data_IF_295497836572
#
_entry.id   IF_295497836572
#
_cell.length_a   1.000
_cell.length_b   1.000
_cell.length_c   1.000
_cell.angle_alpha   90.00
_cell.angle_beta   90.00
_cell.angle_gamma   90.00
#
_symmetry.space_group_name_H-M   'P 1'
#
loop_
_entity.id
_entity.type
_entity.pdbx_description
1 polymer ?
#
# COMPACT_ATOMS: atom_id res chain seq x y z
N UNK A 1 -0.14 26.86 34.81
CA UNK A 1 -1.04 25.77 34.47
C UNK A 1 -2.51 26.02 34.38
N UNK A 2 -2.71 27.36 35.40
CA UNK A 2 -4.66 27.33 35.45
C UNK A 2 -5.14 28.25 34.24
N UNK A 3 -4.16 29.10 33.84
CA UNK A 3 -4.97 30.03 32.70
C UNK A 3 -5.13 29.27 31.16
N UNK A 4 -4.18 27.82 30.75
CA UNK A 4 -4.59 27.34 29.65
C UNK A 4 -6.02 26.90 29.45
N UNK A 5 -6.34 26.30 30.86
CA UNK A 5 -7.70 25.55 30.86
C UNK A 5 -9.53 26.82 30.31
N UNK A 6 -9.12 28.05 31.15
CA UNK A 6 -10.07 28.93 30.86
C UNK A 6 -9.99 29.28 29.11
N UNK A 7 -9.07 29.06 28.51
CA UNK A 7 -9.05 29.83 27.08
C UNK A 7 -10.10 28.39 25.93
N UNK A 8 -9.47 26.97 26.92
CA UNK A 8 -10.05 26.10 25.89
C UNK A 8 -11.93 26.27 26.42
N UNK A 9 -12.37 26.04 27.26
CA UNK A 9 -13.36 25.93 27.91
C UNK A 9 -14.82 26.76 27.26
N UNK A 10 -13.88 28.07 27.19
CA UNK A 10 -14.33 29.02 26.69
C UNK A 10 -14.83 29.33 24.71
N UNK A 11 -13.99 28.25 24.05
CA UNK A 11 -13.94 27.96 22.50
C UNK A 11 -14.78 26.76 22.30
N UNK A 12 -14.65 25.87 23.15
CA UNK A 12 -15.27 24.03 23.26
C UNK A 12 -16.34 24.25 24.64
N UNK A 13 -17.33 24.54 24.02
CA UNK A 13 -18.49 23.84 24.95
C UNK A 13 -18.36 22.42 25.25
N UNK A 14 -18.19 21.82 26.31
CA UNK A 14 -18.32 20.13 26.51
C UNK A 14 -19.33 19.29 26.62
N UNK A 15 -20.72 20.32 26.36
CA UNK A 15 -22.14 19.88 26.45
C UNK A 15 -22.16 19.64 25.07
N UNK A 16 -22.30 18.31 24.71
CA UNK A 16 -22.75 17.30 23.36
C UNK A 16 -24.29 16.88 23.22
N UNK A 17 -24.80 17.14 24.76
CA UNK A 17 -25.92 16.15 25.25
C UNK A 17 -27.12 16.18 24.71
N UNK A 18 -27.53 17.45 24.57
CA UNK A 18 -28.72 18.20 24.15
C UNK A 18 -29.27 18.75 22.66
N UNK A 19 -28.32 18.08 21.60
CA UNK A 19 -29.21 19.20 20.66
C UNK A 19 -29.50 18.03 19.28
N UNK A 20 -29.56 16.55 20.21
CA UNK A 20 -30.18 15.28 18.77
C UNK A 20 -31.17 15.59 18.17
N UNK A 21 -32.10 16.66 18.32
CA UNK A 21 -33.79 16.96 17.77
C UNK A 21 -33.46 18.01 16.83
N UNK A 22 -32.91 17.85 15.69
CA UNK A 22 -33.49 18.28 14.64
C UNK A 22 -32.11 18.00 13.21
N UNK A 23 -32.97 17.81 11.60
CA UNK A 23 -32.40 17.45 10.58
C UNK A 23 -31.02 17.91 10.16
N UNK A 24 -30.06 17.35 10.11
CA UNK A 24 -28.91 18.03 9.68
C UNK A 24 -28.38 18.78 8.59
N UNK A 25 -29.11 19.21 7.81
CA UNK A 25 -29.04 20.38 6.91
C UNK A 25 -28.98 21.66 7.33
N UNK A 26 -28.85 21.65 8.73
CA UNK A 26 -28.67 22.82 9.65
C UNK A 26 -27.13 22.94 10.12
N UNK A 27 -27.12 21.61 10.33
CA UNK A 27 -25.61 21.49 10.45
C UNK A 27 -24.39 21.54 9.28
N UNK A 28 -24.55 21.37 8.55
CA UNK A 28 -23.52 21.44 7.34
C UNK A 28 -23.01 23.19 6.97
N UNK A 29 -24.58 23.38 6.40
CA UNK A 29 -23.62 25.15 6.09
C UNK A 29 -22.97 26.05 7.41
N UNK A 30 -23.04 25.85 8.77
CA UNK A 30 -21.84 26.57 9.85
C UNK A 30 -20.78 25.80 9.85
N UNK A 31 -20.45 24.32 9.43
CA UNK A 31 -19.08 24.06 9.53
C UNK A 31 -18.17 24.30 8.55
N UNK A 32 -18.72 24.72 7.04
CA UNK A 32 -18.15 24.84 5.76
C UNK A 32 -17.41 26.77 6.25
N UNK A 33 -18.58 27.45 6.64
CA UNK A 33 -18.20 28.62 7.01
C UNK A 33 -17.43 28.67 8.05
N UNK A 34 -17.48 27.98 9.06
CA UNK A 34 -16.58 27.82 10.42
C UNK A 34 -14.74 27.39 10.20
N UNK A 35 -15.23 25.98 9.13
CA UNK A 35 -13.67 25.49 8.60
C UNK A 35 -12.95 26.80 7.81
N UNK A 36 -13.05 27.69 6.57
CA UNK A 36 -12.75 29.21 6.25
C UNK A 36 -12.74 29.72 6.98
N UNK A 37 -13.43 30.31 8.53
CA UNK A 37 -13.30 31.65 9.49
C UNK A 37 -11.96 30.34 10.08
N UNK A 38 -12.14 29.65 10.74
CA UNK A 38 -10.86 28.81 11.36
C UNK A 38 -9.77 28.82 11.00
N UNK A 39 -9.89 28.43 9.22
CA UNK A 39 -8.63 28.90 8.76
C UNK A 39 -8.23 30.31 8.55
N UNK A 40 -8.77 31.13 8.25
CA UNK A 40 -8.76 32.84 8.50
C UNK A 40 -8.21 32.79 9.96
N UNK A 41 -9.03 32.62 11.04
CA UNK A 41 -8.81 32.55 12.34
C UNK A 41 -7.54 32.13 13.10
N UNK A 42 -7.52 30.81 12.70
CA UNK A 42 -6.02 30.37 13.01
C UNK A 42 -4.99 31.36 12.64
N UNK A 43 -4.98 31.51 11.27
CA UNK A 43 -3.91 32.79 10.78
C UNK A 43 -3.95 34.21 11.21
N UNK A 44 -5.31 34.60 11.77
CA UNK A 44 -5.22 35.74 12.36
C UNK A 44 -5.22 35.57 14.06
N UNK A 45 -5.43 34.78 14.83
CA UNK A 45 -5.29 34.28 16.10
C UNK A 45 -3.70 34.16 16.45
N UNK A 46 -2.80 33.69 15.78
CA UNK A 46 -1.37 34.20 15.96
C UNK A 46 -0.54 35.20 15.39
N UNK A 47 -1.45 36.33 15.04
CA UNK A 47 -0.80 37.60 14.71
C UNK A 47 -0.20 38.34 15.69
N UNK A 48 -0.74 38.69 17.10
CA UNK A 48 -0.47 39.82 18.19
C UNK A 48 1.13 39.41 19.04
N UNK A 49 1.77 38.00 19.18
CA UNK A 49 2.91 38.07 19.95
C UNK A 49 4.01 38.70 19.13
N UNK A 50 4.63 39.89 19.62
CA UNK A 50 5.53 40.23 19.18
C UNK A 50 6.59 39.30 19.49
N UNK A 51 7.57 39.25 18.21
CA UNK A 51 9.36 38.95 18.98
C UNK A 51 9.36 37.69 17.70
N UNK A 52 8.85 36.39 17.27
CA UNK A 52 8.49 35.62 16.20
C UNK A 52 7.84 35.60 15.55
N UNK A 53 7.75 36.02 14.40
CA UNK A 53 6.87 35.13 13.26
C UNK A 53 6.59 33.50 13.38
N UNK A 54 6.16 33.08 14.03
CA UNK A 54 6.03 31.40 13.63
C UNK A 54 5.03 31.41 12.83
N UNK A 55 5.51 31.41 12.04
CA UNK A 55 5.23 31.02 10.49
C UNK A 55 4.69 29.14 10.83
N UNK A 56 3.31 29.10 10.67
CA UNK A 56 2.64 28.09 10.43
C UNK A 56 3.04 27.27 9.39
N UNK A 57 3.84 25.91 9.54
CA UNK A 57 4.14 25.50 7.74
C UNK A 57 3.19 24.17 8.23
N UNK A 58 2.18 23.93 6.95
CA UNK A 58 1.45 22.94 7.87
C UNK A 58 1.96 21.57 6.73
N UNK A 59 2.26 20.64 8.05
CA UNK A 59 2.88 19.08 7.85
C UNK A 59 2.65 18.33 5.94
N UNK A 60 3.56 18.12 5.44
CA UNK A 60 3.80 17.36 3.97
C UNK A 60 2.19 16.81 4.04
N UNK A 61 1.88 16.02 5.06
CA UNK A 61 0.52 15.49 4.96
C UNK A 61 -0.80 16.01 4.92
N UNK A 62 -0.55 17.42 6.02
CA UNK A 62 -1.58 18.57 5.79
C UNK A 62 -1.29 19.34 4.36
N UNK A 63 -0.83 19.73 3.57
CA UNK A 63 -0.38 20.44 2.39
C UNK A 63 -1.01 19.70 1.69
N UNK A 64 -0.83 17.66 1.67
CA UNK A 64 -1.66 16.67 0.16
C UNK A 64 -3.22 17.46 0.44
N UNK A 65 -3.84 17.10 1.61
CA UNK A 65 -4.77 16.99 1.99
C UNK A 65 -5.81 18.31 1.49
N UNK A 66 -4.99 19.85 1.65
CA UNK A 66 -5.32 20.65 1.35
C UNK A 66 -5.34 20.89 0.03
N UNK A 67 -4.76 20.26 -0.78
CA UNK A 67 -4.86 20.12 -2.52
C UNK A 67 -5.73 19.78 -2.88
N UNK A 68 -6.05 18.05 -2.35
CA UNK A 68 -7.98 17.81 -2.54
C UNK A 68 -8.98 17.96 -2.28
N UNK A 69 -8.84 19.30 -0.70
CA UNK A 69 -10.02 20.02 -0.56
C UNK A 69 -10.07 21.34 -1.24
N UNK A 70 -8.86 21.71 -1.38
CA UNK A 70 -9.51 23.20 -2.37
C UNK A 70 -9.36 23.07 -4.18
N UNK A 71 -8.90 21.47 -4.60
CA UNK A 71 -9.49 21.13 -5.79
C UNK A 71 -10.88 21.16 -5.67
N UNK A 72 -12.02 20.40 -4.88
CA UNK A 72 -13.02 20.32 -4.35
C UNK A 72 -13.98 21.78 -4.11
N UNK A 73 -13.48 22.15 -3.62
CA UNK A 73 -14.38 23.37 -3.60
C UNK A 73 -13.98 24.79 -4.49
N UNK A 74 -13.23 24.60 -5.67
CA UNK A 74 -13.04 25.62 -6.72
C UNK A 74 -13.88 24.43 -7.70
N UNK A 75 -14.62 23.29 -7.72
CA UNK A 75 -15.11 22.96 -8.45
C UNK A 75 -16.26 23.13 -8.39
N UNK A 76 -17.31 23.07 -7.58
CA UNK A 76 -18.30 23.67 -6.98
C UNK A 76 -19.53 22.66 -7.04
N UNK A 77 -19.16 21.04 -7.13
CA UNK A 77 -19.86 20.44 -7.80
C UNK A 77 -21.03 19.50 -6.73
N UNK A 78 -22.38 19.56 -6.89
CA UNK A 78 -22.78 19.08 -6.02
C UNK A 78 -22.23 17.99 -5.28
N UNK A 79 -22.61 18.25 -3.59
CA UNK A 79 -22.15 17.28 -2.92
C UNK A 79 -20.23 17.05 -2.43
N UNK A 80 -19.81 17.79 -3.07
CA UNK A 80 -18.34 18.52 -2.67
C UNK A 80 -18.16 18.50 -1.28
N UNK A 81 -18.98 18.88 -0.70
CA UNK A 81 -18.98 19.25 0.88
C UNK A 81 -18.91 17.81 1.92
N UNK A 82 -19.41 16.94 1.13
CA UNK A 82 -19.70 15.42 1.51
C UNK A 82 -18.48 15.19 1.55
N UNK A 83 -17.72 14.99 0.20
CA UNK A 83 -16.75 14.33 -0.26
C UNK A 83 -15.45 15.01 1.02
N UNK A 84 -15.44 16.58 1.19
CA UNK A 84 -14.83 17.06 1.96
C UNK A 84 -14.32 16.90 3.46
N UNK A 85 -15.75 16.36 3.68
CA UNK A 85 -16.54 15.98 5.67
C UNK A 85 -15.24 14.18 5.08
N UNK A 86 -15.74 13.83 4.38
CA UNK A 86 -15.35 12.12 4.38
C UNK A 86 -13.48 12.01 3.92
N UNK A 87 -12.53 13.24 3.77
CA UNK A 87 -11.49 12.89 3.45
C UNK A 87 -10.88 13.55 4.87
N UNK A 88 -11.62 14.67 5.72
CA UNK A 88 -11.50 14.72 6.87
C UNK A 88 -11.25 13.81 7.59
N UNK A 89 -12.02 12.90 7.44
CA UNK A 89 -12.83 11.79 8.26
C UNK A 89 -11.23 10.49 8.39
N UNK A 90 -11.05 10.35 6.79
CA UNK A 90 -10.26 9.31 6.71
C UNK A 90 -9.07 10.08 7.32
N UNK A 91 -8.42 11.04 7.31
CA UNK A 91 -7.44 12.26 7.58
C UNK A 91 -7.44 12.07 9.07
N UNK A 92 -8.04 11.91 10.07
CA UNK A 92 -8.61 11.79 11.38
C UNK A 92 -7.95 10.43 12.15
N UNK A 93 -8.58 9.43 11.38
CA UNK A 93 -7.97 7.93 11.27
C UNK A 93 -6.73 7.34 10.99
N UNK A 94 -6.15 8.82 10.37
CA UNK A 94 -4.52 8.23 10.41
C UNK A 94 -4.47 7.17 9.18
N UNK A 95 -5.49 6.85 7.85
CA UNK A 95 -4.93 6.60 6.63
C UNK A 95 -4.13 7.07 6.17
N UNK A 96 -3.29 6.29 5.25
CA UNK A 96 -2.01 7.10 4.48
C UNK A 96 -2.79 7.73 3.33
N UNK A 97 -2.00 8.85 3.49
CA UNK A 97 -2.22 10.55 3.26
C UNK A 97 -2.43 10.36 1.23
N UNK A 98 -1.66 9.42 0.88
CA UNK A 98 -2.10 8.77 -0.61
C UNK A 98 -3.10 8.21 -0.80
N UNK A 99 -3.62 7.64 -0.08
CA UNK A 99 -5.01 6.94 0.06
C UNK A 99 -6.21 8.23 0.39
N UNK A 100 -6.05 8.77 1.17
CA UNK A 100 -7.00 9.99 0.90
C UNK A 100 -7.04 11.17 -0.28
N UNK A 101 -5.79 11.46 -0.81
CA UNK A 101 -5.34 11.86 -1.79
C UNK A 101 -6.20 11.14 -3.10
N UNK A 102 -6.07 10.50 -3.27
CA UNK A 102 -6.68 9.07 -4.22
C UNK A 102 -8.37 8.59 -3.88
N UNK A 103 -8.46 8.62 -3.10
CA UNK A 103 -9.86 8.90 -2.82
C UNK A 103 -10.48 9.96 -3.67
N UNK A 104 -9.93 11.55 -2.96
CA UNK A 104 -10.22 12.96 -3.74
C UNK A 104 -10.40 12.42 -4.83
N UNK A 105 -9.35 12.43 -5.77
CA UNK A 105 -9.39 12.43 -6.82
C UNK A 105 -10.73 11.38 -7.33
N UNK A 106 -10.76 9.92 -7.11
CA UNK A 106 -11.84 9.29 -7.40
C UNK A 106 -13.28 9.93 -7.04
N UNK A 107 -13.78 10.23 -5.94
CA UNK A 107 -14.42 11.21 -6.11
C UNK A 107 -15.13 12.08 -6.66
N UNK A 108 -13.84 13.10 -6.60
CA UNK A 108 -14.07 14.28 -7.21
C UNK A 108 -14.43 13.93 -9.23
N UNK A 109 -14.00 12.86 -9.84
CA UNK A 109 -14.63 11.77 -10.78
C UNK A 109 -16.00 11.56 -10.68
N UNK A 110 -16.39 10.87 -9.57
CA UNK A 110 -17.60 10.35 -9.78
C UNK A 110 -18.87 11.90 -9.18
N UNK A 111 -18.16 12.35 -8.70
CA UNK A 111 -19.50 13.98 -8.92
C UNK A 111 -19.46 14.48 -9.78
N UNK A 112 -18.33 14.39 -10.72
CA UNK A 112 -18.57 14.93 -12.22
C UNK A 112 -19.58 14.18 -12.76
N UNK A 113 -18.95 12.72 -12.94
CA UNK A 113 -20.02 11.52 -13.31
C UNK A 113 -21.34 12.05 -13.23
N UNK A 114 -22.11 12.24 -11.94
CA UNK A 114 -22.97 12.32 -11.45
C UNK A 114 -24.05 13.43 -11.90
N UNK A 115 -22.98 14.71 -11.71
CA UNK A 115 -23.47 16.05 -12.92
C UNK A 115 -23.88 15.71 -14.13
N UNK A 116 -23.14 15.65 -14.98
CA UNK A 116 -23.30 15.10 -16.32
C UNK A 116 -24.66 14.07 -16.38
N UNK A 117 -24.83 12.89 -15.62
CA UNK A 117 -25.79 12.28 -15.87
C UNK A 117 -27.49 13.02 -14.74
N UNK A 118 -27.59 14.31 -14.68
CA UNK A 118 -28.78 14.61 -14.55
C UNK A 118 -28.88 14.16 -12.94
N UNK A 119 -28.00 13.79 -12.20
CA UNK A 119 -27.85 13.59 -10.70
C UNK A 119 -27.97 14.44 -9.79
N UNK A 120 -28.32 15.63 -9.48
CA UNK A 120 -27.66 16.65 -8.77
C UNK A 120 -27.55 16.37 -7.41
N UNK A 121 -27.75 15.78 -6.62
CA UNK A 121 -27.88 15.57 -5.65
C UNK A 121 -27.45 14.11 -4.38
N UNK A 122 -26.44 14.19 -4.19
CA UNK A 122 -25.84 13.29 -3.28
C UNK A 122 -26.70 12.33 -2.58
N UNK A 123 -28.01 12.86 -2.16
CA UNK A 123 -28.82 12.16 -1.26
C UNK A 123 -29.86 11.23 -1.98
N UNK A 124 -29.78 11.32 -3.79
CA UNK A 124 -30.54 10.88 -4.06
C UNK A 124 -29.95 9.81 -5.31
N UNK A 125 -28.68 9.19 -4.86
CA UNK A 125 -27.79 8.46 -5.71
C UNK A 125 -28.39 7.04 -5.34
N UNK A 126 -28.72 6.57 -6.29
CA UNK A 126 -29.33 4.72 -6.16
C UNK A 126 -28.39 3.99 -7.36
N UNK A 127 -28.51 2.90 -6.99
CA UNK A 127 -27.67 1.46 -7.40
C UNK A 127 -27.53 1.98 -8.98
N UNK A 128 -28.34 2.64 -9.29
CA UNK A 128 -28.25 2.37 -10.76
C UNK A 128 -27.20 3.64 -11.17
N UNK A 129 -26.79 4.29 -10.51
CA UNK A 129 -25.87 5.83 -11.00
C UNK A 129 -24.76 5.23 -10.61
N UNK A 130 -24.69 4.05 -9.47
CA UNK A 130 -23.40 3.06 -9.60
C UNK A 130 -23.09 1.97 -10.54
N UNK A 131 -24.11 1.46 -11.41
CA UNK A 131 -24.02 1.02 -12.12
C UNK A 131 -23.40 1.59 -13.54
N UNK A 132 -24.37 2.51 -13.56
CA UNK A 132 -23.73 3.56 -14.76
C UNK A 132 -22.31 4.02 -14.94
N UNK A 133 -22.00 4.30 -13.32
CA UNK A 133 -20.56 4.82 -12.90
C UNK A 133 -19.49 3.72 -13.51
N UNK A 134 -19.35 2.90 -12.92
CA UNK A 134 -18.95 1.16 -13.72
C UNK A 134 -18.87 1.34 -14.62
N UNK A 135 -20.01 1.45 -15.71
CA UNK A 135 -20.20 1.81 -17.41
C UNK A 135 -19.51 2.50 -17.76
N UNK A 136 -19.39 3.58 -17.57
CA UNK A 136 -18.83 4.67 -18.24
C UNK A 136 -17.25 4.90 -17.79
N UNK A 137 -17.04 4.33 -16.16
CA UNK A 137 -15.62 4.24 -16.16
C UNK A 137 -14.86 2.70 -17.02
N UNK A 138 -15.45 2.04 -17.47
CA UNK A 138 -15.04 0.68 -18.07
C UNK A 138 -15.17 1.52 -19.86
N UNK A 139 -15.95 2.36 -20.05
CA UNK A 139 -16.03 2.63 -21.60
C UNK A 139 -15.01 3.95 -21.89
N UNK A 140 -14.18 4.47 -20.76
CA UNK A 140 -13.36 5.43 -20.47
C UNK A 140 -12.11 4.41 -20.59
N UNK A 141 -12.04 3.25 -21.17
CA UNK A 141 -10.62 2.20 -20.99
C UNK A 141 -10.14 2.51 -19.90
N UNK A 142 -10.47 2.51 -19.31
CA UNK A 142 -10.19 1.96 -17.47
C UNK A 142 -9.88 0.81 -17.51
N UNK A 143 -8.30 0.36 -17.01
CA UNK A 143 -8.27 -0.98 -16.16
C UNK A 143 -8.69 -1.93 -15.21
N UNK A 144 -9.49 -3.22 -15.58
CA UNK A 144 -10.37 -3.42 -14.52
C UNK A 144 -10.12 -3.08 -13.00
N UNK A 145 -8.91 -3.37 -12.63
CA UNK A 145 -8.41 -3.11 -11.38
C UNK A 145 -8.39 -1.43 -10.93
N UNK A 146 -8.46 -0.68 -11.56
CA UNK A 146 -8.63 0.76 -12.02
C UNK A 146 -10.14 0.66 -11.45
N UNK A 147 -10.86 -0.14 -12.08
CA UNK A 147 -12.15 0.44 -11.86
C UNK A 147 -12.63 -0.43 -10.62
N UNK A 148 -12.00 -1.24 -10.23
CA UNK A 148 -12.33 -1.84 -9.10
C UNK A 148 -12.18 -0.79 -7.67
N UNK A 149 -11.03 -0.40 -7.81
CA UNK A 149 -10.31 0.26 -6.94
C UNK A 149 -11.20 1.71 -7.01
N UNK A 150 -11.88 2.39 -7.69
CA UNK A 150 -12.54 3.44 -7.83
C UNK A 150 -13.77 3.39 -7.13
N UNK A 151 -14.58 2.19 -7.52
CA UNK A 151 -16.23 1.32 -6.92
C UNK A 151 -15.36 0.98 -6.02
N UNK A 152 -14.45 0.59 -5.46
CA UNK A 152 -14.51 0.61 -3.62
C UNK A 152 -14.16 1.63 -2.89
N UNK A 153 -13.60 3.05 -3.28
CA UNK A 153 -13.82 4.40 -3.50
C UNK A 153 -15.29 5.11 -3.01
N UNK A 154 -15.81 4.62 -3.90
CA UNK A 154 -17.60 5.24 -3.85
C UNK A 154 -17.86 4.21 -2.94
N UNK A 155 -17.92 3.38 -2.95
CA UNK A 155 -18.75 2.52 -1.95
C UNK A 155 -18.25 2.47 -0.63
N UNK A 156 -16.79 3.29 -0.08
CA UNK A 156 -16.41 3.57 0.95
C UNK A 156 -17.40 5.04 1.99
N UNK A 157 -17.39 6.04 0.79
CA UNK A 157 -17.70 7.06 0.60
C UNK A 157 -19.56 6.63 0.72
N UNK A 158 -19.98 5.85 0.26
CA UNK A 158 -21.49 5.64 -0.15
C UNK A 158 -21.77 5.36 1.79
N UNK A 159 -21.17 4.52 2.74
CA UNK A 159 -20.98 3.76 3.75
C UNK A 159 -20.96 5.18 4.60
N UNK A 160 -20.26 6.25 4.45
CA UNK A 160 -19.85 7.45 4.90
C UNK A 160 -21.46 8.62 5.21
N UNK A 161 -21.95 8.08 3.67
CA UNK A 161 -23.07 9.03 3.75
C UNK A 161 -24.22 8.54 4.68
N UNK A 162 -24.58 7.10 4.14
CA UNK A 162 -25.30 5.93 5.67
C UNK A 162 -25.17 6.24 6.99
N UNK A 163 -23.67 5.69 7.41
CA UNK A 163 -23.24 6.40 8.57
C UNK A 163 -23.71 7.59 9.29
N UNK A 164 -24.09 8.41 8.48
CA UNK A 164 -24.19 9.94 8.89
C UNK A 164 -25.95 10.61 8.59
N UNK A 165 -26.87 9.33 7.81
CA UNK A 165 -28.08 9.03 7.92
C UNK A 165 -28.34 10.12 6.51
N UNK A 166 -27.64 10.27 5.74
CA UNK A 166 -27.64 11.05 4.07
C UNK A 166 -28.11 9.99 3.15
N UNK A 167 -28.43 8.44 3.35
CA UNK A 167 -28.05 7.89 2.38
C UNK A 167 -29.18 6.47 3.17
N UNK A 168 -30.20 5.77 2.38
CA UNK A 168 -30.50 4.69 3.14
C UNK A 168 -29.44 3.65 3.25
N UNK A 169 -29.88 2.42 3.98
CA UNK A 169 -28.67 1.40 4.35
C UNK A 169 -28.56 0.56 3.02
N UNK A 170 -29.92 0.71 2.29
CA UNK A 170 -30.47 -0.54 1.56
C UNK A 170 -28.95 -0.08 0.43
N UNK A 171 -28.84 1.04 -0.61
CA UNK A 171 -27.92 1.05 -0.88
C UNK A 171 -26.59 0.10 -1.06
N UNK A 172 -26.07 -0.46 0.15
CA UNK A 172 -24.50 -1.02 0.39
C UNK A 172 -25.08 -2.46 0.26
N UNK A 173 -26.67 -2.83 0.24
CA UNK A 173 -26.78 -4.39 -0.37
C UNK A 173 -26.46 -4.59 -2.00
N UNK A 174 -25.98 -5.80 -1.39
CA UNK A 174 -25.51 -6.38 -3.26
C UNK A 174 -24.68 -5.63 -3.69
N UNK A 175 -23.76 -5.27 -3.12
CA UNK A 175 -22.58 -4.82 -3.92
C UNK A 175 -22.11 -5.11 -5.81
N UNK A 176 -21.80 -4.36 -6.28
CA UNK A 176 -21.17 -4.48 -7.66
C UNK A 176 -19.88 -5.16 -7.18
N UNK A 177 -19.94 -6.29 -7.94
CA UNK A 177 -18.37 -7.04 -7.58
C UNK A 177 -17.73 -7.35 -9.07
N UNK A 178 -16.51 -6.51 -9.08
CA UNK A 178 -15.96 -6.66 -10.54
C UNK A 178 -14.81 -7.71 -10.42
N UNK A 179 -15.32 -9.19 -11.23
CA UNK A 179 -14.35 -10.08 -11.42
C UNK A 179 -13.19 -9.33 -12.11
N UNK A 180 -11.78 -9.47 -11.26
CA UNK A 180 -10.54 -9.10 -12.24
C UNK A 180 -9.84 -10.79 -12.04
N UNK A 181 -9.32 -10.85 -13.61
CA UNK A 181 -8.49 -11.71 -13.95
C UNK A 181 -7.14 -11.83 -12.50
N UNK A 182 -7.03 -13.09 -12.16
CA UNK A 182 -6.25 -13.18 -11.23
C UNK A 182 -4.57 -13.18 -12.00
N UNK A 183 -4.07 -12.16 -12.28
CA UNK A 183 -2.69 -11.75 -12.26
C UNK A 183 -1.98 -12.14 -11.37
N UNK A 184 -0.58 -13.55 -12.26
CA UNK A 184 0.24 -13.95 -11.42
C UNK A 184 1.46 -12.99 -11.21
N UNK A 185 1.92 -12.80 -9.95
CA UNK A 185 3.39 -11.53 -9.53
C UNK A 185 4.02 -12.49 -11.46
N UNK A 186 4.58 -11.61 -11.72
CA UNK A 186 5.47 -11.25 -13.07
C UNK A 186 6.81 -11.26 -12.41
N UNK A 187 7.94 -12.27 -12.50
CA UNK A 187 8.84 -11.78 -11.81
C UNK A 187 10.34 -11.40 -13.19
N UNK A 188 11.38 -10.82 -13.12
CA UNK A 188 12.33 -10.36 -13.85
C UNK A 188 12.91 -11.64 -14.42
N UNK A 189 12.76 -12.19 -15.86
CA UNK A 189 13.46 -13.34 -16.37
C UNK A 189 15.17 -12.95 -15.81
N UNK A 190 16.05 -14.00 -15.74
CA UNK A 190 17.39 -13.99 -15.40
C UNK A 190 18.08 -13.56 -16.63
N UNK A 191 18.06 -13.81 -17.94
CA UNK A 191 18.45 -13.26 -19.14
C UNK A 191 18.07 -11.55 -19.22
N UNK A 192 16.92 -11.01 -18.88
CA UNK A 192 16.77 -9.60 -18.92
C UNK A 192 17.73 -8.68 -17.95
N UNK A 193 17.69 -9.64 -16.74
CA UNK A 193 17.62 -8.93 -15.57
C UNK A 193 19.64 -8.53 -15.22
N UNK A 194 20.58 -9.17 -16.57
CA UNK A 194 21.69 -8.95 -16.35
C UNK A 194 22.06 -8.32 -17.21
N UNK A 195 21.27 -7.69 -18.39
CA UNK A 195 21.96 -6.13 -19.14
C UNK A 195 21.24 -4.66 -17.80
N UNK A 196 19.76 -5.35 -17.18
CA UNK A 196 19.60 -4.52 -16.51
C UNK A 196 20.59 -3.87 -15.45
N UNK A 197 21.09 -4.81 -14.85
CA UNK A 197 22.49 -4.54 -13.75
C UNK A 197 23.57 -4.00 -14.22
N UNK A 198 23.59 -4.20 -15.30
CA UNK A 198 25.03 -3.62 -16.28
C UNK A 198 25.13 -2.12 -16.95
N UNK A 199 23.40 -1.63 -17.10
CA UNK A 199 23.09 -0.49 -17.79
C UNK A 199 23.56 0.36 -16.53
N UNK A 200 23.38 -0.13 -15.34
CA UNK A 200 23.00 0.70 -13.95
C UNK A 200 25.32 1.48 -13.31
N UNK A 201 25.05 2.52 -13.91
CA UNK A 201 27.08 3.30 -14.38
C UNK A 201 27.43 3.60 -12.47
N UNK A 202 26.46 4.16 -11.66
CA UNK A 202 26.69 4.45 -10.36
C UNK A 202 26.55 3.66 -9.69
N UNK A 203 27.34 3.53 -8.70
CA UNK A 203 27.58 3.15 -7.68
C UNK A 203 26.43 2.85 -6.60
N UNK A 204 25.84 3.81 -6.23
CA UNK A 204 24.51 4.47 -5.51
C UNK A 204 23.53 3.51 -6.27
N UNK A 205 23.43 3.96 -7.44
CA UNK A 205 22.00 3.19 -8.28
C UNK A 205 22.48 1.54 -8.24
N UNK A 206 23.58 0.85 -8.11
CA UNK A 206 23.79 -0.27 -8.15
C UNK A 206 23.71 -1.35 -6.62
N UNK A 207 23.67 0.12 -5.64
CA UNK A 207 23.07 -0.49 -4.49
C UNK A 207 22.28 -0.59 -4.06
N UNK A 208 21.48 0.47 -5.07
CA UNK A 208 19.68 0.42 -4.33
C UNK A 208 19.54 -0.35 -5.63
N UNK A 209 19.64 -0.78 -6.49
CA UNK A 209 19.08 -1.94 -7.12
C UNK A 209 19.43 -3.49 -6.66
N UNK A 210 20.35 -3.34 -6.15
CA UNK A 210 20.83 -5.02 -5.74
C UNK A 210 20.33 -5.29 -4.27
N UNK A 211 20.14 -4.20 -3.23
CA UNK A 211 19.66 -3.92 -2.29
C UNK A 211 18.43 -4.97 -2.36
N UNK A 212 17.62 -3.92 -3.74
CA UNK A 212 16.04 -4.30 -3.67
C UNK A 212 15.80 -5.70 -4.17
N UNK A 213 16.63 -6.14 -4.89
CA UNK A 213 16.53 -7.63 -5.44
C UNK A 213 16.70 -8.45 -4.19
N UNK A 214 18.28 -8.49 -3.40
CA UNK A 214 18.13 -9.44 -2.10
C UNK A 214 17.29 -9.16 -0.97
N UNK A 215 16.76 -8.16 -0.79
CA UNK A 215 15.74 -7.92 0.59
C UNK A 215 14.89 -8.45 -0.05
N UNK A 216 13.88 -8.02 -1.09
CA UNK A 216 12.84 -7.80 -1.51
C UNK A 216 11.97 -6.88 -0.67
N UNK A 217 13.02 -5.67 -0.50
CA UNK A 217 11.91 -4.76 0.81
C UNK A 217 10.66 -3.86 -0.18
N UNK A 218 10.07 -3.30 -0.04
CA UNK A 218 9.12 -2.20 -0.66
C UNK A 218 10.10 -0.84 -1.00
N UNK A 219 10.10 -0.52 -1.96
CA UNK A 219 11.04 0.63 -2.52
C UNK A 219 10.57 1.94 -0.96
N UNK A 220 9.46 2.09 -0.78
CA UNK A 220 9.47 3.44 0.41
C UNK A 220 9.78 2.87 1.60
N UNK A 221 10.50 0.91 2.23
CA UNK A 221 10.99 0.97 3.23
C UNK A 221 12.65 1.30 2.72
N UNK A 222 12.88 0.68 1.80
CA UNK A 222 14.39 0.98 1.53
C UNK A 222 14.93 2.61 1.48
N UNK A 223 13.96 3.66 0.77
CA UNK A 223 14.41 4.88 0.93
C UNK A 223 13.96 5.49 2.33
N UNK A 224 13.36 5.02 3.48
CA UNK A 224 13.47 5.08 4.83
C UNK A 224 14.51 4.70 5.61
N UNK A 225 15.51 3.69 5.06
CA UNK A 225 16.61 3.04 6.05
C UNK A 225 17.48 4.23 6.15
N UNK A 226 18.26 4.09 7.22
CA UNK A 226 19.03 5.04 7.90
C UNK A 226 20.33 4.44 7.96
N UNK A 227 21.30 4.92 8.27
CA UNK A 227 23.03 4.27 8.59
C UNK A 227 22.78 3.30 10.08
N UNK A 228 21.99 3.65 11.08
CA UNK A 228 21.78 3.58 11.95
C UNK A 228 20.84 2.02 12.10
N UNK A 229 20.12 1.93 11.32
CA UNK A 229 19.67 0.49 10.76
C UNK A 229 20.16 -0.55 10.41
N UNK A 230 21.53 -0.16 9.80
CA UNK A 230 22.41 -1.01 8.93
C UNK A 230 23.13 -1.74 10.04
N UNK A 231 23.21 -3.12 9.80
CA UNK A 231 24.73 -4.03 11.02
C UNK A 231 24.91 -4.92 9.58
N UNK A 232 26.32 -3.85 9.14
CA UNK A 232 26.94 -4.62 8.32
C UNK A 232 27.87 -6.07 8.25
N UNK A 233 28.48 -6.34 9.73
CA UNK A 233 29.10 -7.05 9.71
C UNK A 233 27.95 -8.62 9.44
N UNK A 234 26.32 -8.65 10.02
CA UNK A 234 25.72 -9.32 9.79
C UNK A 234 25.06 -9.28 8.98
N UNK A 235 25.00 -8.41 7.63
CA UNK A 235 24.43 -8.25 6.27
C UNK A 235 22.62 -7.81 6.43
N UNK A 236 22.16 -7.53 7.33
CA UNK A 236 21.08 -7.13 8.27
C UNK A 236 20.42 -5.96 7.73
N UNK A 237 19.46 -5.36 7.86
CA UNK A 237 18.79 -4.11 8.01
C UNK A 237 17.48 -4.12 8.67
N UNK A 238 17.65 -3.27 9.67
CA UNK A 238 16.20 -3.38 10.87
C UNK A 238 15.66 -2.14 9.81
N UNK A 239 14.21 -3.06 9.44
CA UNK A 239 13.21 -2.06 9.25
C UNK A 239 12.13 -1.80 10.17
N UNK A 240 12.24 -0.63 11.00
CA UNK A 240 11.52 -0.13 11.44
C UNK A 240 10.15 0.63 11.20
N UNK A 241 8.68 0.05 11.27
CA UNK A 241 7.69 0.48 11.15
C UNK A 241 7.20 1.25 9.59
N UNK A 242 6.87 -0.26 8.66
CA UNK A 242 6.92 0.23 7.40
C UNK A 242 5.63 1.22 8.14
N UNK A 243 5.16 2.45 6.56
CA UNK A 243 3.93 3.47 6.83
C UNK A 243 2.52 2.57 6.60
N UNK A 244 2.52 1.23 6.34
CA UNK A 244 1.44 0.49 6.01
C UNK A 244 1.06 -0.59 6.89
N UNK A 245 2.05 -1.36 7.64
CA UNK A 245 2.04 -2.19 8.40
C UNK A 245 3.41 -2.01 9.80
N UNK A 246 2.11 -2.02 10.88
CA UNK A 246 2.89 -1.36 12.31
C UNK A 246 4.00 -2.63 12.94
N UNK A 247 4.69 -3.40 12.16
CA UNK A 247 5.53 -4.32 12.35
C UNK A 247 7.04 -4.04 11.67
N UNK A 248 7.82 -3.84 12.89
CA UNK A 248 9.37 -4.16 12.28
C UNK A 248 9.88 -5.55 12.21
N UNK A 249 10.51 -5.42 10.94
CA UNK A 249 11.07 -6.72 10.53
C UNK A 249 12.57 -6.53 9.99
N UNK A 250 13.41 -7.51 10.57
CA UNK A 250 15.14 -7.76 9.47
C UNK A 250 14.74 -8.73 7.92
N UNK A 251 15.74 -7.71 7.34
CA UNK A 251 15.81 -7.95 6.37
C UNK A 251 17.53 -8.26 5.97
N UNK A 252 17.81 -9.68 5.02
CA UNK A 252 19.08 -9.81 5.09
C UNK A 252 19.40 -9.59 3.40
N UNK A 253 20.77 -9.30 3.20
CA UNK A 253 21.30 -9.43 1.63
C UNK A 253 22.72 -10.11 1.54
N UNK A 254 22.69 -10.30 0.26
CA UNK A 254 23.86 -11.54 -0.04
C UNK A 254 25.16 -10.79 -0.22
N UNK A 255 26.13 -11.50 -1.19
CA UNK A 255 27.40 -10.78 -0.84
C UNK A 255 27.51 -9.65 -1.76
N UNK A 256 26.64 -9.91 -3.06
CA UNK A 256 26.57 -8.99 -4.37
C UNK A 256 26.32 -7.74 -3.70
N UNK A 257 25.31 -7.64 -3.10
CA UNK A 257 24.42 -6.97 -2.40
C UNK A 257 25.39 -5.56 -1.91
N UNK A 258 26.22 -6.53 -0.96
CA UNK A 258 26.88 -6.11 0.47
C UNK A 258 28.14 -5.12 -0.89
N UNK A 259 28.89 -5.83 -1.41
CA UNK A 259 29.80 -5.22 -2.32
C UNK A 259 29.40 -3.92 -2.93
N UNK A 260 28.22 -4.03 -3.67
CA UNK A 260 27.55 -2.93 -4.30
C UNK A 260 27.81 -1.70 -3.01
N UNK A 261 26.98 -1.96 -1.72
CA UNK A 261 27.08 -1.48 -0.62
C UNK A 261 28.44 -0.84 0.06
N UNK A 262 28.95 -1.93 0.39
CA UNK A 262 30.29 -1.31 0.46
C UNK A 262 30.94 -0.30 -0.34
N UNK A 263 31.15 -0.44 -1.60
CA UNK A 263 31.15 0.71 -2.86
C UNK A 263 30.73 2.49 -2.44
N UNK A 264 29.50 2.40 -2.13
CA UNK A 264 28.03 3.01 -2.03
C UNK A 264 28.79 3.67 -0.85
N UNK A 265 29.24 3.01 0.51
CA UNK A 265 29.55 3.82 1.40
C UNK A 265 30.98 4.51 1.76
N UNK A 266 31.70 3.99 0.97
CA UNK A 266 33.08 4.60 0.37
C UNK A 266 32.69 6.00 -0.10
N UNK A 267 31.85 6.24 -0.84
CA UNK A 267 31.42 7.34 -1.68
C UNK A 267 30.21 8.39 -1.10
N UNK A 268 29.48 7.97 -0.67
CA UNK A 268 28.11 8.94 0.31
C UNK A 268 28.97 10.31 1.24
N UNK A 269 28.29 10.97 1.73
CA UNK A 269 28.58 11.94 2.08
C UNK A 269 27.95 11.56 3.85
N UNK A 270 29.01 11.05 4.61
CA UNK A 270 28.28 10.70 6.06
C UNK A 270 28.21 11.50 6.93
N UNK A 271 27.37 13.35 6.66
CA UNK A 271 26.36 14.06 7.19
C UNK A 271 25.42 13.87 6.98
N UNK A 272 24.68 12.91 6.03
CA UNK A 272 23.47 12.66 5.96
C UNK A 272 23.04 11.20 6.82
N UNK A 273 21.90 10.95 6.83
CA UNK A 273 21.17 10.64 8.18
C UNK A 273 21.01 9.04 7.02
N UNK A 274 20.06 9.47 5.79
CA UNK A 274 19.16 8.72 5.01
C UNK A 274 20.72 7.62 4.29
N UNK A 275 20.37 6.30 4.09
CA UNK A 275 21.29 5.16 3.34
C UNK A 275 21.33 5.94 1.53
N UNK A 276 19.74 6.21 1.12
CA UNK A 276 20.05 6.70 0.19
C UNK A 276 19.45 8.23 0.16
N UNK A 277 20.14 8.85 -0.81
CA UNK A 277 19.76 10.55 -0.18
C UNK A 277 19.36 11.27 -1.44
N UNK A 278 18.58 12.16 -1.68
CA UNK A 278 18.43 13.44 -2.59
C UNK A 278 19.12 14.58 -2.30
N UNK A 279 18.45 15.87 -3.21
CA UNK A 279 18.92 16.82 -2.39
C UNK A 279 19.08 17.35 -1.11
N UNK A 280 19.92 18.25 -0.97
CA UNK A 280 20.23 18.56 0.67
C UNK A 280 20.11 17.29 2.18
N UNK A 281 20.69 16.18 1.05
CA UNK A 281 20.36 15.13 2.34
C UNK A 281 19.18 14.51 2.52
N UNK A 282 17.66 14.86 2.23
CA UNK A 282 16.86 14.67 2.14
C UNK A 282 16.69 12.61 1.65
N UNK A 283 15.67 12.33 2.34
CA UNK A 283 15.08 10.78 1.77
C UNK A 283 15.32 10.81 -0.28
N UNK A 284 15.80 9.87 -0.62
CA UNK A 284 16.03 9.87 -1.96
C UNK A 284 14.88 9.81 -2.18
N UNK A 285 14.12 11.15 -3.08
CA UNK A 285 12.99 10.38 -3.77
C UNK A 285 12.36 8.97 -4.76
N UNK A 286 10.94 8.79 -4.23
CA UNK A 286 10.12 7.34 -5.30
C UNK A 286 10.34 8.10 -6.49
N UNK A 287 10.21 9.13 -7.05
CA UNK A 287 10.23 9.60 -8.56
C UNK A 287 11.99 9.76 -8.88
N UNK A 288 12.85 9.66 -8.30
CA UNK A 288 14.43 9.68 -8.55
C UNK A 288 14.71 8.19 -8.35
N UNK A 289 14.48 7.18 -7.54
CA UNK A 289 14.84 5.78 -7.81
C UNK A 289 13.73 5.20 -9.01
N UNK A 290 12.62 5.91 -9.28
CA UNK A 290 12.03 5.27 -10.36
C UNK A 290 12.95 5.46 -11.66
N UNK A 291 13.10 6.98 -12.13
CA UNK A 291 14.02 7.61 -12.89
C UNK A 291 15.49 6.24 -12.68
N UNK A 292 16.40 5.72 -11.75
CA UNK A 292 17.25 4.85 -11.82
C UNK A 292 16.65 3.57 -12.82
N UNK A 293 15.41 2.85 -12.20
CA UNK A 293 14.93 1.85 -12.61
C UNK A 293 14.99 2.19 -14.15
N UNK A 294 13.90 3.23 -14.75
CA UNK A 294 13.63 3.63 -16.24
C UNK A 294 14.50 3.58 -16.99
N UNK A 295 15.61 4.40 -16.44
CA UNK A 295 17.29 4.63 -17.18
C UNK A 295 18.04 2.99 -17.28
N UNK A 296 18.04 2.29 -16.23
CA UNK A 296 18.91 1.38 -16.73
C UNK A 296 17.81 0.16 -17.29
N UNK A 297 16.73 0.24 -17.65
CA UNK A 297 16.01 -0.62 -18.45
C UNK A 297 15.38 -0.20 -19.42
N UNK A 298 15.77 0.69 -20.00
CA UNK A 298 15.94 1.79 -21.52
C UNK A 298 17.53 1.38 -22.11
N UNK A 299 18.59 1.73 -21.09
CA UNK A 299 19.80 1.16 -21.54
C UNK A 299 19.80 -0.43 -21.92
N UNK A 300 19.40 -1.09 -21.13
CA UNK A 300 19.14 -2.36 -21.76
C UNK A 300 18.40 -2.80 -22.83
N UNK A 301 17.89 -1.47 -23.69
CA UNK A 301 17.02 -2.24 -24.77
C UNK A 301 15.38 -2.83 -24.16
N UNK A 302 14.95 -2.72 -22.88
CA UNK A 302 14.12 -3.30 -22.34
C UNK A 302 13.28 -2.60 -22.04
N UNK A 303 12.62 -1.45 -22.72
CA UNK A 303 11.61 -0.14 -22.40
C UNK A 303 10.54 -0.67 -22.57
N UNK A 304 10.09 -1.62 -23.41
CA UNK A 304 8.77 -1.69 -23.70
C UNK A 304 8.11 -3.02 -23.19
N UNK A 305 9.26 -3.78 -21.95
CA UNK A 305 8.39 -4.88 -20.99
C UNK A 305 8.35 -4.26 -19.80
N UNK A 306 8.04 -2.77 -19.93
CA UNK A 306 7.00 -2.45 -18.45
C UNK A 306 8.10 -2.58 -16.92
N UNK A 307 9.27 -2.68 -16.99
CA UNK A 307 9.17 -3.64 -15.90
C UNK A 307 9.79 -2.27 -14.37
N UNK A 308 9.53 -2.34 -13.21
CA UNK A 308 9.55 -1.45 -12.39
C UNK A 308 10.03 -1.95 -11.05
N UNK A 309 10.21 -0.82 -9.83
CA UNK A 309 11.04 -1.50 -8.98
C UNK A 309 9.88 -2.25 -8.23
N UNK A 310 8.87 -2.31 -8.04
CA UNK A 310 7.83 -3.23 -7.57
C UNK A 310 8.20 -4.97 -8.01
N UNK A 311 8.22 -5.13 -9.36
CA UNK A 311 9.30 -5.96 -9.93
C UNK A 311 10.06 -6.87 -9.59
N UNK A 312 11.52 -6.29 -8.93
CA UNK A 312 12.16 -6.36 -8.26
C UNK A 312 12.07 -7.36 -6.84
N UNK A 313 10.90 -6.72 -6.48
CA UNK A 313 10.19 -7.68 -5.49
C UNK A 313 9.80 -8.93 -5.40
N UNK A 314 9.04 -8.97 -6.46
CA UNK A 314 8.46 -10.51 -7.37
C UNK A 314 9.39 -11.34 -7.44
N UNK A 315 10.08 -11.01 -8.61
CA UNK A 315 11.89 -11.69 -8.46
C UNK A 315 12.24 -12.45 -7.33
N UNK A 316 13.07 -11.19 -6.55
CA UNK A 316 13.25 -11.48 -4.68
C UNK A 316 11.86 -12.82 -4.60
N UNK A 317 11.09 -13.07 -4.21
CA UNK A 317 10.02 -13.68 -3.94
C UNK A 317 9.70 -15.06 -4.35
N UNK A 318 9.89 -14.78 -6.22
CA UNK A 318 9.92 -16.06 -7.02
C UNK A 318 11.38 -16.72 -6.82
N UNK A 319 12.54 -16.23 -6.73
CA UNK A 319 13.70 -16.80 -6.53
C UNK A 319 13.70 -17.35 -5.42
N UNK A 320 13.69 -16.83 -4.35
CA UNK A 320 13.51 -17.52 -3.15
C UNK A 320 12.76 -18.91 -2.51
N UNK A 321 11.59 -18.83 -3.28
CA UNK A 321 10.65 -20.00 -3.46
C UNK A 321 11.49 -21.09 -4.57
N UNK A 322 11.99 -20.93 -5.89
CA UNK A 322 12.40 -21.40 -6.73
C UNK A 322 13.86 -21.96 -6.26
N UNK A 323 13.98 -21.61 -5.18
CA UNK A 323 15.64 -21.68 -4.28
C UNK A 323 14.85 -22.86 -2.69
N UNK A 324 13.91 -22.98 -2.96
CA UNK A 324 13.02 -23.85 -1.98
C UNK A 324 13.24 -23.17 -0.67
N UNK A 325 12.63 -22.14 -0.24
CA UNK A 325 12.67 -21.24 0.72
C UNK A 325 11.18 -21.43 1.16
N UNK A 326 10.68 -21.57 2.07
CA UNK A 326 9.69 -21.74 3.04
C UNK A 326 8.46 -21.36 2.75
N UNK A 327 7.13 -20.83 2.45
CA UNK A 327 6.79 -19.92 2.37
C UNK A 327 6.07 -19.19 3.41
N UNK A 328 6.32 -19.62 4.71
CA UNK A 328 5.82 -18.97 5.82
C UNK A 328 7.31 -18.32 6.54
N UNK A 329 8.04 -18.41 6.08
CA UNK A 329 10.01 -17.75 5.76
C UNK A 329 9.40 -16.38 5.08
N UNK A 330 9.10 -17.02 3.80
CA UNK A 330 8.80 -15.58 2.85
C UNK A 330 8.59 -15.14 3.16
N UNK A 331 7.02 -15.17 3.95
CA UNK A 331 6.00 -13.83 4.54
C UNK A 331 6.65 -13.22 5.43
N UNK A 332 7.51 -14.05 6.15
CA UNK A 332 8.03 -12.70 7.24
C UNK A 332 8.94 -12.12 6.39
N UNK A 333 9.72 -12.32 5.75
CA UNK A 333 10.78 -11.84 5.10
C UNK A 333 10.21 -10.55 4.26
N UNK A 334 9.13 -10.71 3.83
CA UNK A 334 8.58 -10.14 2.86
C UNK A 334 7.55 -8.93 3.83
N UNK A 335 6.94 -8.93 5.23
CA UNK A 335 6.42 -8.37 5.88
C UNK A 335 4.55 -8.06 5.43
N UNK A 336 4.06 -9.45 4.45
CA UNK A 336 2.67 -9.72 4.16
C UNK A 336 2.18 -10.29 5.55
N UNK A 337 1.24 -9.26 6.00
CA UNK A 337 0.55 -9.89 7.03
C UNK A 337 -0.55 -10.84 6.25
N UNK A 338 -0.76 -10.82 5.66
CA UNK A 338 -2.01 -12.05 4.83
C UNK A 338 -1.22 -12.87 4.01
N UNK A 339 -1.04 -13.95 4.28
CA UNK A 339 -0.57 -15.09 3.86
C UNK A 339 -1.05 -15.62 2.00
N UNK A 340 -2.15 -15.11 1.57
CA UNK A 340 -3.00 -15.02 0.47
C UNK A 340 -2.08 -14.36 -0.58
N UNK A 341 -1.52 -12.90 0.15
CA UNK A 341 -0.22 -11.80 -0.96
C UNK A 341 1.13 -12.91 -1.32
N UNK A 342 1.36 -13.90 -0.08
CA UNK A 342 2.61 -14.70 -0.51
C UNK A 342 2.06 -16.33 -0.91
N UNK A 343 0.88 -16.44 -1.21
CA UNK A 343 0.61 -17.70 -1.71
C UNK A 343 0.08 -17.54 -3.67
N UNK A 344 0.01 -16.36 -3.98
CA UNK A 344 0.05 -15.77 -5.34
C UNK A 344 1.55 -16.32 -6.18
N UNK A 345 2.79 -16.41 -5.42
CA UNK A 345 3.87 -16.83 -5.88
C UNK A 345 4.24 -18.36 -5.84
N UNK A 346 3.47 -18.93 -4.51
CA UNK A 346 3.44 -19.81 -4.67
C UNK A 346 2.82 -20.55 -5.99
N UNK A 347 1.92 -20.54 -6.71
CA UNK A 347 1.13 -20.66 -7.61
C UNK A 347 1.78 -20.61 -8.98
N UNK A 348 3.01 -19.95 -9.29
CA UNK A 348 3.76 -20.06 -10.77
C UNK A 348 5.22 -21.23 -10.37
N UNK A 349 5.21 -21.80 -9.64
CA UNK A 349 6.24 -23.10 -9.41
C UNK A 349 5.63 -24.19 -9.27
N UNK A 350 5.48 -24.82 -10.47
CA UNK A 350 4.82 -25.97 -11.12
C UNK A 350 5.89 -27.00 -10.75
N UNK A 351 7.19 -26.36 -11.13
CA UNK A 351 8.46 -27.37 -11.13
C UNK A 351 8.92 -27.55 -9.71
N UNK A 352 8.46 -26.29 -9.15
CA UNK A 352 9.18 -26.18 -7.23
C UNK A 352 8.23 -27.40 -6.86
N UNK A 353 6.81 -27.75 -6.80
CA UNK A 353 6.00 -28.52 -6.51
C UNK A 353 6.09 -30.37 -7.24
N UNK A 354 6.54 -29.82 -7.82
CA UNK A 354 7.07 -31.56 -8.28
C UNK A 354 8.37 -32.36 -7.98
N UNK A 355 9.29 -31.29 -7.97
CA UNK A 355 10.23 -31.37 -7.44
C UNK A 355 10.48 -31.25 -5.83
N UNK A 356 9.67 -30.83 -4.78
CA UNK A 356 9.00 -30.57 -3.71
C UNK A 356 8.81 -31.94 -3.11
N UNK A 357 7.49 -32.72 -4.14
CA UNK A 357 6.96 -33.48 -3.85
C UNK A 357 7.93 -35.00 -4.06
N UNK A 358 8.49 -34.99 -4.90
CA UNK A 358 9.30 -36.38 -5.37
C UNK A 358 10.50 -36.34 -4.55
N UNK A 359 10.99 -35.00 -3.75
CA UNK A 359 11.37 -35.01 -2.55
C UNK A 359 11.55 -35.56 -1.42
N UNK A 360 10.13 -35.32 -1.11
CA UNK A 360 9.54 -35.81 0.33
C UNK A 360 9.04 -37.36 0.05
N UNK A 361 8.79 -37.93 -0.97
CA UNK A 361 8.61 -39.02 -1.79
C UNK A 361 9.47 -39.82 -1.13
N UNK A 362 10.84 -39.53 -1.40
CA UNK A 362 11.70 -40.21 -1.77
C UNK A 362 12.13 -40.44 -0.35
N UNK A 363 12.06 -39.51 0.83
CA UNK A 363 12.07 -39.24 1.99
C UNK A 363 11.16 -40.47 2.88
N UNK A 364 10.65 -40.08 2.66
CA UNK A 364 9.17 -41.36 3.25
C UNK A 364 9.60 -42.78 2.57
N UNK A 365 9.93 -42.99 1.05
CA UNK A 365 10.31 -44.26 0.63
C UNK A 365 11.61 -44.57 0.88
N UNK A 366 12.57 -43.99 2.09
CA UNK A 366 13.96 -44.64 2.38
C UNK A 366 13.37 -44.38 3.73
N UNK A 367 12.52 -44.38 3.94
CA UNK A 367 11.95 -44.51 5.76
C UNK A 367 12.94 -43.92 6.87
N UNK A 368 13.41 -42.54 6.68
CA UNK A 368 13.97 -41.42 7.33
C UNK A 368 13.44 -40.80 8.43
N UNK A 369 11.93 -41.29 8.52
CA UNK A 369 11.57 -40.40 9.54
C UNK A 369 11.42 -40.64 11.04
N UNK A 370 12.43 -39.79 11.22
CA UNK A 370 12.37 -40.55 12.71
C UNK A 370 11.65 -39.90 13.86
N UNK A 371 10.71 -39.51 13.52
CA UNK A 371 9.43 -39.07 14.52
C UNK A 371 8.08 -39.63 14.11
N UNK A 372 7.39 -40.07 12.76
CA UNK A 372 6.34 -40.41 12.49
C UNK A 372 5.93 -41.92 12.46
N UNK A 373 6.58 -42.52 13.17
CA UNK A 373 6.65 -44.34 12.63
C UNK A 373 5.33 -44.69 12.80
N UNK A 374 4.02 -44.14 13.15
CA UNK A 374 2.65 -44.22 13.73
C UNK A 374 1.75 -44.87 12.71
N UNK A 375 2.23 -44.12 11.30
CA UNK A 375 0.80 -44.36 10.18
C UNK A 375 1.73 -44.76 9.01
N UNK A 376 2.36 -45.69 9.06
CA UNK A 376 3.32 -46.42 8.03
C UNK A 376 2.80 -47.67 7.83
N UNK A 377 2.85 -48.05 9.46
CA UNK A 377 2.18 -49.82 9.20
C UNK A 377 0.86 -50.19 9.27
N UNK A 378 0.07 -49.34 9.58
CA UNK A 378 -1.35 -48.90 9.82
C UNK A 378 -1.86 -48.95 8.07
N UNK A 379 -1.08 -48.19 7.11
CA UNK A 379 -1.19 -48.05 6.04
C UNK A 379 -0.85 -49.38 4.97
N UNK A 380 -0.09 -50.18 5.57
CA UNK A 380 0.91 -51.29 4.89
C UNK A 380 -0.46 -52.49 5.64
N UNK A 381 -0.77 -52.61 6.51
CA UNK A 381 -1.47 -53.39 6.80
C UNK A 381 -3.10 -53.62 6.04
N UNK A 382 -3.80 -52.03 5.82
CA UNK A 382 -4.74 -52.18 4.71
C UNK A 382 -4.49 -52.76 3.08
N UNK A 383 -3.31 -52.73 3.04
CA UNK A 383 -2.87 -52.55 1.53
C UNK A 383 -2.79 -54.35 1.70
N UNK A 384 -2.25 -54.46 2.60
CA UNK A 384 -1.82 -56.35 2.89
C UNK A 384 -3.48 -56.72 2.99
N UNK A 385 -4.31 -56.53 3.36
CA UNK A 385 -5.15 -57.23 4.01
C UNK A 385 -6.72 -57.37 2.28
N UNK A 386 -5.78 -55.67 1.13
CA UNK A 386 -6.72 -55.52 0.18
C UNK A 386 -5.85 -57.07 -0.85
N UNK A 387 -4.85 -57.05 -1.26
CA UNK A 387 -4.26 -58.12 -2.05
C UNK A 387 -4.62 -59.26 -1.03
N UNK A 388 -4.97 -59.71 -0.13
CA UNK A 388 -5.52 -61.13 0.58
C UNK A 388 -6.79 -61.12 0.08
N UNK A 389 -7.09 -60.46 -0.19
CA UNK A 389 -9.13 -60.44 -0.58
C UNK A 389 -9.17 -60.06 -1.98
N UNK A 390 -8.22 -60.54 -3.00
CA UNK A 390 -8.26 -60.16 -4.24
C UNK A 390 -7.65 -61.73 -4.89
N UNK A 391 -6.93 -62.25 -4.19
CA UNK A 391 -6.68 -63.78 -4.58
C UNK A 391 -7.73 -65.06 -4.69
N UNK A 392 -8.84 -64.75 -3.86
CA UNK A 392 -9.87 -65.52 -3.31
C UNK A 392 -11.15 -65.39 -4.11
N UNK A 393 -11.42 -64.78 -5.58
CA UNK A 393 -12.30 -64.52 -5.82
C UNK A 393 -12.12 -65.11 -7.71
#
# INVERSE_FOLDING_TARGET
MTIQNDILEKYYPTDWSESLQSPLSHFIFPLHHRVRQSRLAMERLFLPFAGALYVYRPSKRRRILNRAVDKLEQSCLPGYEYVIAHLYDKYRRNLAINTVSQTGQTLYAFLLFLQEGRSTRVEEITRKDIAAYVDHEQERGLKVNSVRNHLKSVYTFLKYLVDHELLPLDILYKKISIKAPEVLPRAIPTEDLKPILAGLTSVRDQALILLLLHTGMRIGELLQVKMADIILPERKILLFIGAKNFHGRVVYYGLDAETALKKWLTKRNSKYEYLFYGNKGRELSHVGAWMVMKKAVQKAGLGQKGYSLHLLRHTFATNMLNAGLRLEVLQQLLGHLDIELTLRYAKISDTTREEAYFKAMAIIEKGENHEHDRVNPELQAVFEEKELLSIDG
#
